data_IF_222276223716
#
_entry.id   IF_222276223716
#
_cell.length_a   1.000
_cell.length_b   1.000
_cell.length_c   1.000
_cell.angle_alpha   90.00
_cell.angle_beta   90.00
_cell.angle_gamma   90.00
#
_symmetry.space_group_name_H-M   'P 1'
#
loop_
_entity.id
_entity.type
_entity.pdbx_description
1 polymer ?
#
# COMPACT_ATOMS: atom_id res chain seq x y z
N UNK A 1 14.19 -7.13 2.97
CA UNK A 1 12.96 -7.10 3.41
C UNK A 1 12.70 -9.19 2.96
N UNK A 2 12.11 -9.72 4.06
CA UNK A 2 11.99 -10.57 4.01
C UNK A 2 10.36 -11.73 3.08
N UNK A 3 10.79 -12.63 2.78
CA UNK A 3 9.74 -12.84 1.51
C UNK A 3 8.54 -12.95 2.67
N UNK A 4 8.22 -13.36 3.51
CA UNK A 4 6.89 -13.31 4.21
C UNK A 4 6.71 -11.67 4.43
N UNK A 5 7.57 -10.55 4.79
CA UNK A 5 7.14 -9.72 5.61
C UNK A 5 6.84 -9.09 4.04
N UNK A 6 7.00 -9.43 2.92
CA UNK A 6 6.69 -8.97 1.59
C UNK A 6 5.52 -9.38 0.95
N UNK A 7 4.90 -10.68 1.05
CA UNK A 7 3.48 -10.86 1.17
C UNK A 7 2.58 -10.57 1.90
N UNK A 8 3.24 -10.29 3.05
CA UNK A 8 2.19 -9.35 4.25
C UNK A 8 2.33 -8.29 4.25
N UNK A 9 2.83 -7.37 3.66
CA UNK A 9 2.86 -6.07 2.88
C UNK A 9 1.74 -5.77 1.86
N UNK A 10 2.11 -7.40 0.52
CA UNK A 10 1.20 -6.98 -0.71
C UNK A 10 -0.61 -7.29 -0.20
N UNK A 11 -0.38 -8.63 0.67
CA UNK A 11 -1.88 -8.87 1.86
C UNK A 11 -2.41 -7.40 2.05
N UNK A 12 -1.92 -6.76 3.35
CA UNK A 12 -2.26 -5.60 3.28
C UNK A 12 -2.74 -4.15 3.02
N UNK A 13 -1.61 -4.04 1.72
CA UNK A 13 -2.51 -3.19 0.70
C UNK A 13 -3.39 -3.42 0.15
N UNK A 14 -3.82 -4.76 -0.33
CA UNK A 14 -4.99 -5.04 -0.77
C UNK A 14 -6.31 -4.74 0.56
N UNK A 15 -6.14 -5.26 1.27
CA UNK A 15 -7.03 -5.29 2.75
C UNK A 15 -7.27 -4.03 3.20
N UNK A 16 -6.65 -2.85 2.95
CA UNK A 16 -6.85 -1.32 3.36
C UNK A 16 -6.90 -0.95 1.89
N UNK A 17 -7.20 -1.59 0.93
CA UNK A 17 -6.98 -0.88 -0.31
C UNK A 17 -6.08 0.50 -0.45
N UNK A 18 -4.86 0.27 0.09
CA UNK A 18 -3.99 1.23 -0.59
C UNK A 18 -3.59 1.25 -1.80
N UNK A 19 -3.69 2.39 -2.49
CA UNK A 19 -3.07 2.88 -3.64
C UNK A 19 -1.36 2.67 -4.34
N UNK A 20 -0.64 3.10 -3.57
CA UNK A 20 0.61 3.31 -3.77
C UNK A 20 1.49 2.95 -2.24
N UNK A 21 2.62 1.83 -2.62
CA UNK A 21 3.26 1.90 -1.39
C UNK A 21 4.66 2.59 -1.40
N UNK A 22 5.38 2.90 -1.00
CA UNK A 22 6.75 3.66 -0.87
C UNK A 22 7.48 1.98 0.21
N UNK A 23 8.58 1.62 -0.61
CA UNK A 23 9.20 0.62 0.17
C UNK A 23 10.98 0.87 0.07
N UNK A 24 11.44 0.82 0.95
CA UNK A 24 12.64 0.55 1.21
C UNK A 24 13.21 -1.16 1.28
N UNK A 25 13.68 -1.51 0.67
CA UNK A 25 14.55 -2.19 0.53
C UNK A 25 13.73 -3.43 0.32
N UNK A 26 13.02 -3.62 -0.59
CA UNK A 26 12.32 -4.30 -1.24
C UNK A 26 12.51 -5.88 -1.67
N UNK A 27 12.21 -6.66 -1.92
CA UNK A 27 12.64 -8.10 -2.08
C UNK A 27 12.96 -7.83 -3.71
N UNK A 28 14.29 -8.85 -3.99
CA UNK A 28 14.55 -8.55 -5.57
C UNK A 28 13.59 -9.23 -6.14
N UNK A 29 12.92 -8.72 -7.55
CA UNK A 29 12.43 -9.16 -8.36
C UNK A 29 10.71 -8.61 -7.78
N UNK A 30 9.93 -7.94 -7.46
CA UNK A 30 8.86 -7.82 -6.53
C UNK A 30 7.52 -8.05 -7.87
N UNK A 31 7.84 -8.64 -8.77
CA UNK A 31 6.72 -8.55 -9.61
C UNK A 31 6.27 -7.29 -10.13
N UNK A 32 5.09 -7.25 -11.06
CA UNK A 32 4.19 -6.40 -11.79
C UNK A 32 3.82 -5.18 -10.89
N UNK A 33 3.33 -4.06 -11.40
CA UNK A 33 3.73 -2.53 -11.06
C UNK A 33 4.24 -2.12 -9.53
N UNK A 34 5.53 -2.92 -9.85
CA UNK A 34 7.15 -2.62 -9.05
C UNK A 34 7.61 -1.51 -9.78
N UNK A 35 7.85 -0.27 -9.15
CA UNK A 35 9.05 0.47 -9.82
C UNK A 35 10.35 0.31 -8.72
N UNK A 36 11.12 -0.38 -9.45
CA UNK A 36 12.59 -0.77 -8.40
C UNK A 36 13.73 0.68 -8.86
N UNK A 37 14.56 1.35 -8.07
CA UNK A 37 15.75 1.83 -8.17
C UNK A 37 17.35 0.30 -8.67
N UNK A 38 17.80 1.69 -9.50
CA UNK A 38 19.25 0.22 -10.16
C UNK A 38 19.02 -0.70 -9.42
N UNK A 39 19.63 -0.47 -7.66
CA UNK A 39 20.37 -1.06 -6.93
C UNK A 39 19.79 -1.72 -5.94
N UNK A 40 18.10 -1.72 -6.04
CA UNK A 40 17.23 -2.75 -5.73
C UNK A 40 16.82 -2.19 -4.33
N UNK A 41 17.46 -1.31 -3.96
CA UNK A 41 17.37 -0.93 -2.39
C UNK A 41 15.76 0.23 -1.82
N UNK A 42 15.11 0.74 -3.52
CA UNK A 42 13.99 1.16 -3.11
C UNK A 42 13.25 1.51 -4.04
N UNK A 43 11.73 1.08 -3.94
CA UNK A 43 10.80 0.89 -4.65
C UNK A 43 9.60 1.35 -4.20
N UNK A 44 8.59 1.73 -5.44
CA UNK A 44 7.20 2.03 -5.82
C UNK A 44 6.19 1.05 -6.15
N UNK A 45 5.30 0.54 -4.87
CA UNK A 45 4.39 -0.68 -5.40
C UNK A 45 2.74 0.76 -5.65
N UNK A 46 2.51 0.60 -7.14
CA UNK A 46 1.41 1.08 -7.77
C UNK A 46 0.26 -0.14 -7.66
N UNK A 47 -0.29 -0.25 -6.46
CA UNK A 47 -1.47 -0.84 -6.55
C UNK A 47 -3.06 -0.91 -7.12
N UNK A 48 -2.67 0.07 -7.55
CA UNK A 48 -3.99 1.04 -8.48
C UNK A 48 -3.75 1.06 -10.01
N UNK A 49 -4.17 0.24 -10.10
CA UNK A 49 -4.13 0.01 -11.70
C UNK A 49 -4.26 1.60 -12.86
N UNK A 50 -5.28 2.05 -12.52
CA UNK A 50 -5.07 3.57 -13.47
C UNK A 50 -4.13 4.43 -13.15
N UNK A 51 -3.60 4.46 -11.79
CA UNK A 51 -2.47 5.33 -11.48
C UNK A 51 -1.30 4.48 -12.25
N UNK A 52 -1.12 3.08 -11.93
CA UNK A 52 -0.08 2.42 -12.50
C UNK A 52 0.01 3.08 -14.24
N UNK A 53 -1.09 2.49 -15.11
CA UNK A 53 -1.02 3.16 -16.45
C UNK A 53 -0.17 4.31 -16.63
N UNK A 54 -0.24 5.59 -15.72
CA UNK A 54 -0.26 6.62 -15.88
C UNK A 54 1.10 7.34 -15.13
N UNK A 55 1.21 6.39 -14.30
CA UNK A 55 2.67 6.86 -13.58
C UNK A 55 3.72 6.50 -14.69
N UNK A 56 5.07 7.64 -14.95
CA UNK A 56 5.79 7.15 -15.39
C UNK A 56 7.29 7.27 -14.43
N UNK A 57 8.33 6.58 -15.17
CA UNK A 57 9.80 6.89 -13.97
C UNK A 57 10.03 7.98 -14.48
N UNK A 58 10.57 9.15 -13.59
CA UNK A 58 11.47 10.39 -13.70
C UNK A 58 12.41 10.22 -13.41
N UNK A 59 12.77 9.70 -12.30
CA UNK A 59 14.30 9.64 -12.14
C UNK A 59 14.74 8.02 -11.53
N UNK A 60 15.77 7.81 -11.49
CA UNK A 60 16.26 6.95 -10.45
C UNK A 60 17.54 6.95 -10.69
N UNK A 61 18.53 6.02 -9.01
CA UNK A 61 19.43 5.69 -9.21
C UNK A 61 19.35 5.49 -7.70
N UNK A 62 21.01 4.17 -7.39
CA UNK A 62 20.98 3.68 -6.44
C UNK A 62 20.32 4.71 -5.19
N UNK A 63 19.43 3.86 -4.47
CA UNK A 63 18.74 3.91 -3.26
C UNK A 63 18.11 5.35 -3.32
N UNK A 64 16.91 5.37 -4.36
CA UNK A 64 16.33 6.61 -5.01
C UNK A 64 15.14 6.14 -6.21
N UNK A 65 14.08 6.52 -6.21
CA UNK A 65 13.17 6.62 -7.20
C UNK A 65 11.97 7.21 -6.78
N UNK A 66 11.59 8.15 -8.01
CA UNK A 66 11.17 9.39 -8.74
C UNK A 66 10.15 8.96 -9.58
N UNK A 67 8.40 8.59 -9.15
CA UNK A 67 7.66 7.92 -10.49
C UNK A 67 6.58 9.30 -10.10
N UNK A 68 5.41 8.95 -11.21
CA UNK A 68 4.75 9.94 -10.90
C UNK A 68 3.77 10.30 -12.73
N UNK A 69 2.88 11.13 -12.45
CA UNK A 69 2.15 11.54 -13.46
C UNK A 69 2.21 13.39 -13.39
N UNK A 70 1.74 14.02 -14.63
CA UNK A 70 1.44 15.62 -13.98
C UNK A 70 1.08 16.43 -12.88
N UNK A 71 0.41 15.51 -12.00
CA UNK A 71 -0.94 15.72 -10.76
C UNK A 71 -0.78 15.27 -9.34
N UNK A 72 0.98 14.50 -9.15
CA UNK A 72 1.43 14.00 -8.45
C UNK A 72 3.00 13.00 -8.85
N UNK A 73 3.81 13.45 -7.98
CA UNK A 73 5.42 12.85 -8.05
C UNK A 73 5.23 12.04 -6.34
N UNK A 74 5.74 10.88 -6.34
CA UNK A 74 5.98 9.86 -5.55
C UNK A 74 7.73 9.74 -5.36
N UNK A 75 8.46 9.82 -4.49
CA UNK A 75 9.42 9.37 -4.39
C UNK A 75 9.93 8.75 -3.18
N UNK A 76 10.46 7.34 -3.56
CA UNK A 76 10.60 6.12 -2.49
C UNK A 76 12.18 6.05 -2.17
N UNK A 77 13.34 7.02 -1.29
CA UNK A 77 13.99 6.49 -0.36
C UNK A 77 14.60 5.35 -0.05
N UNK A 78 16.24 5.12 0.13
CA UNK A 78 16.72 4.02 1.23
C UNK A 78 18.10 4.53 1.00
N UNK A 79 18.98 4.85 2.74
CA UNK A 79 19.89 5.04 2.40
C UNK A 79 20.72 4.34 3.48
N UNK A 80 21.60 3.53 3.77
CA UNK A 80 22.15 2.37 4.57
C UNK A 80 22.58 3.55 5.86
N UNK A 81 22.12 2.72 7.13
CA UNK A 81 23.01 2.99 8.25
C UNK A 81 24.51 3.25 8.72
N UNK A 82 25.26 2.60 7.58
CA UNK A 82 26.46 2.32 7.72
C UNK A 82 27.28 3.40 6.36
N UNK A 83 26.29 3.99 5.50
CA UNK A 83 26.96 5.00 4.84
C UNK A 83 27.38 6.29 5.63
N UNK A 84 28.44 6.57 5.11
CA UNK A 84 29.29 7.89 5.95
C UNK A 84 28.29 9.48 5.45
N UNK A 85 29.06 10.54 6.60
CA UNK A 85 27.94 11.30 6.44
C UNK A 85 28.24 12.29 4.83
N UNK A 86 29.37 12.07 4.35
CA UNK A 86 29.94 12.19 3.01
C UNK A 86 29.18 11.61 1.89
N UNK A 87 29.03 10.64 2.01
CA UNK A 87 28.25 9.87 1.03
C UNK A 87 26.76 10.07 0.86
N UNK A 88 26.48 10.80 2.35
CA UNK A 88 24.99 10.71 2.48
C UNK A 88 24.36 12.22 1.62
N UNK A 89 25.62 13.40 2.12
CA UNK A 89 25.25 14.50 1.25
C UNK A 89 25.28 14.23 0.28
N UNK A 90 26.17 13.23 -0.71
CA UNK A 90 26.18 13.15 -2.00
C UNK A 90 24.92 12.39 -2.90
N UNK A 91 23.97 11.45 -2.22
CA UNK A 91 23.07 10.95 -2.37
C UNK A 91 21.45 11.90 -1.86
N UNK A 92 22.09 13.29 -1.49
CA UNK A 92 20.83 13.90 -0.94
C UNK A 92 21.54 15.14 -2.19
N UNK A 93 22.24 15.23 -2.39
CA UNK A 93 22.73 16.38 -3.92
C UNK A 93 22.20 15.78 -5.34
N UNK A 94 22.02 14.27 -5.33
CA UNK A 94 21.73 13.73 -6.59
C UNK A 94 19.93 13.73 -6.54
N UNK A 95 19.60 13.51 -5.54
CA UNK A 95 17.76 13.86 -5.42
C UNK A 95 17.74 15.88 -5.71
N UNK A 96 18.39 16.32 -4.97
CA UNK A 96 18.45 17.72 -4.86
C UNK A 96 18.79 18.22 -6.91
N UNK A 97 19.65 17.21 -7.32
CA UNK A 97 19.41 17.83 -8.83
C UNK A 97 18.11 16.96 -9.98
N UNK A 98 17.47 16.35 -9.60
CA UNK A 98 16.37 15.78 -9.90
C UNK A 98 15.50 16.93 -9.66
N UNK A 99 14.90 17.10 -7.92
CA UNK A 99 13.98 18.15 -7.85
C UNK A 99 13.89 19.30 -8.45
N UNK A 100 15.19 19.83 -8.67
CA UNK A 100 14.84 21.50 -9.39
C UNK A 100 14.56 21.20 -10.57
N UNK A 101 14.39 20.13 -11.29
CA UNK A 101 14.10 19.85 -12.67
C UNK A 101 12.51 19.75 -12.37
N UNK A 102 11.88 19.50 -11.48
CA UNK A 102 10.53 19.67 -11.12
C UNK A 102 9.43 21.16 -11.08
N UNK A 103 8.58 20.70 -11.90
CA UNK A 103 7.55 21.96 -11.30
C UNK A 103 7.03 22.70 -9.59
N UNK A 104 7.69 23.30 -9.57
CA UNK A 104 7.73 23.38 -7.85
C UNK A 104 5.40 23.37 -7.84
N UNK A 105 4.80 23.49 -8.18
CA UNK A 105 2.77 23.70 -8.43
C UNK A 105 2.57 22.09 -8.69
N UNK A 106 3.65 20.99 -9.28
CA UNK A 106 3.38 19.41 -9.22
C UNK A 106 3.33 19.05 -7.61
N UNK A 107 2.47 18.94 -6.77
CA UNK A 107 2.63 18.19 -5.56
C UNK A 107 3.87 16.98 -5.58
N UNK A 108 4.85 17.01 -4.83
CA UNK A 108 5.81 16.02 -4.77
C UNK A 108 5.79 15.59 -3.57
N UNK A 109 5.72 14.49 -2.63
CA UNK A 109 6.33 13.17 -1.41
C UNK A 109 7.11 12.37 -1.63
N UNK A 110 7.77 12.49 -0.72
CA UNK A 110 8.95 11.95 -0.70
C UNK A 110 9.00 10.92 0.46
N UNK A 111 9.35 9.48 0.39
CA UNK A 111 9.12 9.36 1.94
C UNK A 111 10.08 7.67 1.66
N UNK A 112 10.76 7.26 3.07
CA UNK A 112 11.83 5.98 3.18
C UNK A 112 12.62 5.90 4.14
N UNK A 113 13.78 5.20 4.35
CA UNK A 113 14.47 4.69 5.53
C UNK A 113 15.85 5.85 5.04
N UNK A 114 15.72 6.92 5.61
CA UNK A 114 17.11 7.59 6.07
C UNK A 114 18.04 7.09 6.70
N UNK A 115 17.84 6.48 7.36
CA UNK A 115 18.86 6.23 8.75
C UNK A 115 19.57 7.33 8.93
N UNK A 116 18.86 8.59 9.72
CA UNK A 116 19.00 9.98 9.96
C UNK A 116 18.63 10.11 11.55
N UNK A 117 19.19 10.79 12.13
CA UNK A 117 18.26 11.18 13.69
C UNK A 117 18.34 12.76 13.88
N UNK A 118 17.43 12.95 14.07
CA UNK A 118 16.91 14.51 14.68
C UNK A 118 16.20 14.79 15.42
N UNK A 119 16.14 15.46 16.28
CA UNK A 119 14.99 16.01 17.18
C UNK A 119 13.68 16.42 16.55
N UNK A 120 13.52 16.89 15.47
CA UNK A 120 12.93 17.14 14.89
C UNK A 120 11.69 16.44 14.57
N UNK A 121 11.96 15.16 14.17
CA UNK A 121 11.18 13.99 13.95
C UNK A 121 11.22 12.75 15.04
N UNK A 122 11.80 13.79 16.18
CA UNK A 122 11.30 12.52 17.89
C UNK A 122 12.96 11.51 17.93
N UNK A 123 13.69 11.73 17.18
CA UNK A 123 15.32 11.79 17.57
C UNK A 123 15.66 12.10 19.17
N UNK A 124 16.53 11.00 20.07
CA UNK A 124 17.19 11.56 21.13
C UNK A 124 18.00 12.33 21.11
N UNK A 125 18.70 12.47 19.85
CA UNK A 125 20.25 13.22 19.56
C UNK A 125 19.93 13.69 17.98
N UNK A 126 20.67 14.40 17.57
CA UNK A 126 20.93 14.97 16.10
C UNK A 126 22.18 14.45 16.13
N UNK A 127 21.75 13.25 15.01
CA UNK A 127 23.68 13.13 13.86
C UNK A 127 23.60 13.80 12.83
N UNK A 128 25.34 13.71 12.39
CA UNK A 128 25.71 14.35 11.23
C UNK A 128 24.67 14.43 9.61
N UNK A 129 24.11 13.30 9.78
CA UNK A 129 22.75 12.63 8.37
C UNK A 129 21.61 13.30 8.58
N UNK A 130 21.20 13.56 10.25
CA UNK A 130 19.88 14.14 10.22
C UNK A 130 19.96 15.67 10.25
N UNK A 131 21.37 16.60 10.37
CA UNK A 131 21.19 17.47 10.19
C UNK A 131 21.63 17.77 9.07
N UNK A 132 22.27 17.34 8.21
CA UNK A 132 22.59 17.69 6.48
C UNK A 132 20.87 17.29 6.15
N UNK A 133 20.16 16.17 6.66
CA UNK A 133 18.74 16.12 6.43
C UNK A 133 17.91 17.29 6.12
N UNK A 134 17.84 17.88 6.89
CA UNK A 134 17.00 18.96 8.08
C UNK A 134 17.06 20.38 6.30
N UNK A 135 18.83 20.51 6.59
CA UNK A 135 19.25 21.27 5.62
C UNK A 135 19.17 21.09 5.08
N UNK A 136 18.90 19.88 3.77
CA UNK A 136 18.75 19.89 2.41
C UNK A 136 17.36 20.11 2.76
N UNK A 137 15.92 19.40 3.32
CA UNK A 137 14.47 19.45 3.35
C UNK A 137 14.48 21.20 3.34
N UNK A 138 14.97 21.90 4.12
CA UNK A 138 14.71 23.58 4.07
C UNK A 138 15.18 23.89 2.71
N UNK A 139 16.65 24.02 2.09
CA UNK A 139 16.66 24.24 0.68
C UNK A 139 15.84 23.62 -0.45
N UNK A 140 15.13 22.69 -0.87
CA UNK A 140 13.91 22.27 -1.74
C UNK A 140 12.59 22.31 -1.08
N UNK A 141 12.50 23.44 0.08
CA UNK A 141 11.03 23.88 0.39
C UNK A 141 10.47 22.32 0.66
N UNK A 142 10.73 21.79 1.00
CA UNK A 142 10.53 20.33 2.04
C UNK A 142 9.97 20.86 3.34
N UNK A 143 8.50 20.23 3.81
CA UNK A 143 7.98 19.98 4.80
C UNK A 143 7.67 18.63 5.48
N UNK A 144 8.28 18.84 6.42
CA UNK A 144 8.67 17.44 7.52
C UNK A 144 7.26 17.09 7.73
N UNK A 145 6.55 15.83 7.34
CA UNK A 145 4.80 15.67 7.42
C UNK A 145 5.13 14.49 8.38
N UNK A 146 6.08 13.85 9.23
CA UNK A 146 6.05 12.89 10.27
C UNK A 146 5.39 13.72 11.70
N UNK A 147 4.44 12.81 12.20
CA UNK A 147 3.65 13.16 13.64
C UNK A 147 3.94 12.58 14.54
N UNK A 148 3.57 12.96 15.94
CA UNK A 148 3.74 12.50 16.84
C UNK A 148 5.27 11.36 17.01
N UNK A 149 5.68 10.92 17.90
CA UNK A 149 6.61 10.03 18.24
C UNK A 149 7.00 8.63 18.62
N UNK A 150 5.63 8.09 18.12
CA UNK A 150 5.70 6.37 17.68
C UNK A 150 6.52 6.10 16.69
N UNK A 151 7.70 5.23 17.42
CA UNK A 151 9.07 4.84 16.31
C UNK A 151 8.47 4.00 15.35
N UNK A 152 9.59 4.30 14.30
CA UNK A 152 9.20 3.79 12.89
C UNK A 152 10.11 2.59 12.69
N UNK A 153 10.87 2.38 13.56
CA UNK A 153 12.10 0.92 13.40
C UNK A 153 12.04 0.82 14.89
N UNK A 154 11.22 -0.62 15.32
CA UNK A 154 11.13 -1.12 16.72
C UNK A 154 12.39 -2.71 16.79
N UNK A 155 13.49 -2.42 17.43
CA UNK A 155 14.26 -3.47 17.79
C UNK A 155 14.02 -4.27 18.95
N UNK A 156 14.48 -5.40 19.82
CA UNK A 156 14.18 -5.77 20.88
C UNK A 156 15.09 -4.77 21.81
N UNK A 157 16.26 -4.16 21.80
CA UNK A 157 17.14 -3.38 22.89
C UNK A 157 16.87 -1.94 22.45
N UNK A 158 15.78 -1.07 21.33
CA UNK A 158 15.92 -0.01 20.83
C UNK A 158 14.55 0.48 19.93
N UNK A 159 14.62 1.77 19.76
CA UNK A 159 13.40 2.12 18.58
C UNK A 159 14.11 3.59 18.09
N UNK A 160 13.87 3.90 16.91
CA UNK A 160 13.94 5.02 16.36
C UNK A 160 13.02 5.61 15.17
N UNK A 161 13.13 6.67 15.23
CA UNK A 161 12.02 7.42 13.82
C UNK A 161 13.50 7.83 12.22
N UNK A 162 13.69 7.14 11.86
CA UNK A 162 14.01 6.82 11.01
C UNK A 162 13.78 7.12 9.30
N UNK A 163 12.48 6.50 9.17
CA UNK A 163 11.26 6.44 7.90
C UNK A 163 10.89 7.83 8.32
N UNK A 164 10.86 8.42 7.09
CA UNK A 164 10.93 10.37 7.05
C UNK A 164 9.94 10.30 5.75
N UNK A 165 8.92 10.99 5.93
CA UNK A 165 8.52 11.63 5.01
C UNK A 165 7.89 13.37 4.80
N UNK A 166 8.70 13.38 3.68
CA UNK A 166 8.83 14.98 2.83
C UNK A 166 8.10 15.08 1.88
N UNK A 167 7.30 16.52 2.36
CA UNK A 167 6.43 17.11 0.99
C UNK A 167 6.69 17.95 0.46
N UNK A 168 6.54 18.36 -0.56
CA UNK A 168 6.37 20.02 -1.17
C UNK A 168 5.44 20.87 -0.85
N UNK A 169 4.52 22.33 -0.85
CA UNK A 169 4.13 23.10 0.18
C UNK A 169 2.59 22.48 -0.69
N UNK A 170 2.46 22.24 -2.30
CA UNK A 170 1.53 21.52 -2.58
C UNK A 170 0.61 20.22 -2.21
N UNK A 171 1.89 19.47 -2.01
CA UNK A 171 1.73 17.41 -1.46
C UNK A 171 0.91 18.15 -0.18
N UNK A 172 1.65 18.78 0.51
CA UNK A 172 1.58 19.10 2.00
C UNK A 172 0.05 19.76 2.19
N UNK A 173 -0.41 20.28 1.76
CA UNK A 173 -1.75 20.77 1.63
C UNK A 173 -3.20 20.04 1.16
N UNK A 174 -2.38 18.44 0.73
CA UNK A 174 -3.85 17.33 0.03
C UNK A 174 -3.30 16.19 0.70
N UNK A 175 -2.34 16.33 2.00
CA UNK A 175 -1.94 15.04 2.60
C UNK A 175 -2.75 14.88 4.37
N UNK A 176 -3.41 14.22 4.57
CA UNK A 176 -3.96 13.85 5.68
C UNK A 176 -3.93 12.67 6.20
N UNK A 177 -4.09 12.06 7.73
CA UNK A 177 -4.02 11.28 8.78
C UNK A 177 -2.92 10.73 8.25
N UNK A 178 -1.33 11.29 8.25
CA UNK A 178 -0.38 10.39 8.86
C UNK A 178 -0.16 10.09 10.17
N UNK A 179 0.23 8.95 9.55
CA UNK A 179 0.52 8.00 11.15
C UNK A 179 1.30 6.32 11.28
N UNK A 180 2.11 6.69 12.51
CA UNK A 180 2.28 4.97 12.16
C UNK A 180 1.62 3.89 12.65
N UNK A 181 1.30 3.15 11.74
CA UNK A 181 0.25 2.03 12.04
C UNK A 181 0.71 1.07 13.54
N UNK A 182 0.83 1.47 14.78
CA UNK A 182 1.18 0.84 15.73
C UNK A 182 0.34 -0.39 16.05
N UNK A 183 0.76 -1.54 16.70
CA UNK A 183 0.07 -3.04 16.82
C UNK A 183 -0.04 -3.63 15.42
N UNK A 184 0.29 -3.40 14.29
CA UNK A 184 -0.06 -3.87 12.69
C UNK A 184 1.82 -4.94 12.71
N UNK A 185 1.37 -5.94 12.60
CA UNK A 185 2.23 -7.02 12.47
C UNK A 185 3.14 -6.48 11.21
N UNK A 186 4.62 -6.77 10.57
CA UNK A 186 5.01 -6.37 9.72
C UNK A 186 6.14 -7.69 8.96
N UNK A 187 6.37 -8.26 10.27
CA UNK A 187 7.44 -9.07 9.84
C UNK A 187 8.80 -8.39 9.97
N UNK A 188 8.71 -7.00 9.98
CA UNK A 188 10.29 -5.98 10.08
C UNK A 188 9.96 -5.63 10.86
N UNK A 189 11.48 -5.47 11.28
CA UNK A 189 11.54 -3.99 12.30
C UNK A 189 10.73 -2.97 12.22
N UNK A 190 10.86 -2.34 11.17
CA UNK A 190 10.06 -1.10 10.38
C UNK A 190 8.48 -1.54 10.90
N UNK A 191 7.86 -0.67 11.31
CA UNK A 191 6.07 -0.20 11.02
C UNK A 191 5.54 0.85 9.70
N UNK A 192 4.69 0.09 9.64
CA UNK A 192 4.13 0.47 8.49
C UNK A 192 3.86 2.22 8.81
N UNK A 193 4.06 3.14 8.05
CA UNK A 193 3.37 4.34 8.27
C UNK A 193 2.43 4.91 7.00
N UNK A 194 1.44 5.04 7.00
CA UNK A 194 0.09 5.54 6.41
C UNK A 194 -0.30 6.97 6.47
N UNK A 195 -0.95 7.49 5.09
CA UNK A 195 -1.51 8.55 5.11
C UNK A 195 -2.26 8.56 4.08
N UNK A 196 -2.92 9.66 3.91
CA UNK A 196 -4.18 9.60 2.42
C UNK A 196 -3.99 11.11 1.65
N UNK A 197 -3.83 10.89 0.75
CA UNK A 197 -3.84 12.36 0.13
C UNK A 197 -4.90 12.63 -1.13
N UNK A 198 -5.47 13.29 -1.08
CA UNK A 198 -6.11 13.81 -1.83
C UNK A 198 -5.90 14.34 -3.43
N UNK A 199 -6.13 13.37 -4.42
CA UNK A 199 -5.81 12.91 -5.95
C UNK A 199 -6.70 13.86 -6.73
N UNK A 200 -6.96 15.15 -6.90
CA UNK A 200 -7.21 16.29 -8.04
C UNK A 200 -7.08 15.37 -9.22
N UNK A 201 -8.32 15.03 -10.14
CA UNK A 201 -7.76 15.03 -11.65
C UNK A 201 -8.34 16.53 -12.32
N UNK A 202 -9.03 16.73 -11.43
CA UNK A 202 -9.78 18.23 -12.20
C UNK A 202 -8.79 19.50 -12.45
N UNK A 203 -8.31 19.42 -13.16
CA UNK A 203 -8.13 21.18 -13.61
C UNK A 203 -9.26 21.97 -13.43
N UNK A 204 -8.69 23.45 -13.26
CA UNK A 204 -9.61 24.46 -12.92
C UNK A 204 -10.07 24.39 -14.37
N UNK A 205 -11.51 23.94 -14.60
CA UNK A 205 -11.76 23.97 -16.03
C UNK A 205 -13.07 22.79 -15.92
N UNK A 206 -13.96 23.13 -15.97
CA UNK A 206 -15.49 22.03 -16.40
C UNK A 206 -15.63 21.21 -15.19
N UNK A 207 -16.49 21.52 -13.87
CA UNK A 207 -17.37 20.69 -12.97
C UNK A 207 -18.38 19.60 -14.10
N UNK A 208 -17.96 19.19 -14.66
CA UNK A 208 -19.07 18.21 -15.60
C UNK A 208 -19.38 17.08 -14.34
N UNK A 209 -20.64 17.59 -13.58
CA UNK A 209 -21.33 17.37 -13.02
C UNK A 209 -20.93 15.55 -12.72
N UNK A 210 -19.98 15.65 -11.25
CA UNK A 210 -19.74 14.18 -11.19
C UNK A 210 -21.30 13.49 -10.41
N UNK A 211 -22.31 12.84 -10.77
CA UNK A 211 -23.35 12.30 -10.68
C UNK A 211 -22.60 10.81 -11.33
N UNK A 212 -21.77 10.87 -11.79
CA UNK A 212 -21.41 9.51 -12.06
C UNK A 212 -20.96 8.57 -10.94
N UNK A 213 -20.60 8.49 -9.89
CA UNK A 213 -20.05 8.22 -8.44
C UNK A 213 -21.01 7.76 -7.65
N UNK A 214 -21.33 6.84 -7.58
CA UNK A 214 -22.24 5.93 -6.82
C UNK A 214 -23.66 5.35 -7.05
N UNK A 215 -23.44 5.84 -8.75
CA UNK A 215 -24.91 4.89 -8.72
C UNK A 215 -24.85 3.64 -8.42
N UNK A 216 -25.37 2.43 -8.23
CA UNK A 216 -25.52 1.27 -8.24
C UNK A 216 -25.58 0.26 -9.89
N UNK A 217 -24.43 -0.35 -10.01
CA UNK A 217 -24.43 -0.54 -11.65
C UNK A 217 -25.06 -2.05 -11.26
N UNK A 218 -26.11 -2.11 -11.45
CA UNK A 218 -27.24 -3.65 -11.54
C UNK A 218 -26.93 -4.48 -13.06
N UNK A 219 -26.43 -5.80 -12.86
CA UNK A 219 -26.33 -6.26 -14.34
C UNK A 219 -27.72 -6.33 -14.79
N UNK A 220 -28.26 -5.24 -16.16
CA UNK A 220 -29.32 -5.21 -16.72
C UNK A 220 -29.24 -6.57 -17.48
N UNK A 221 -28.06 -7.27 -17.77
CA UNK A 221 -28.63 -8.80 -18.39
C UNK A 221 -28.66 -9.80 -18.15
N UNK A 222 -28.79 -9.46 -16.62
CA UNK A 222 -29.58 -10.30 -15.66
C UNK A 222 -30.74 -9.90 -15.05
N UNK A 223 -31.34 -9.16 -15.91
CA UNK A 223 -32.92 -8.68 -15.13
C UNK A 223 -33.65 -9.43 -15.09
N UNK A 224 -34.67 -9.79 -14.10
CA UNK A 224 -35.70 -10.15 -13.82
C UNK A 224 -36.49 -9.36 -13.89
N UNK A 225 -37.39 -9.82 -15.51
CA UNK A 225 -38.53 -8.39 -15.47
C UNK A 225 -39.58 -9.25 -14.24
N UNK A 226 -39.95 -10.32 -14.63
CA UNK A 226 -41.27 -10.72 -13.43
C UNK A 226 -40.92 -10.63 -12.06
N UNK A 227 -40.19 -10.56 -11.48
CA UNK A 227 -39.87 -10.39 -10.20
C UNK A 227 -39.94 -8.67 -10.20
N UNK A 228 -38.74 -7.95 -10.71
CA UNK A 228 -39.15 -6.37 -10.29
C UNK A 228 -40.54 -5.99 -10.28
N UNK A 229 -41.45 -6.31 -11.64
CA UNK A 229 -42.57 -6.20 -12.36
C UNK A 229 -43.64 -6.65 -10.47
N UNK A 230 -43.62 -7.38 -10.28
CA UNK A 230 -44.29 -8.21 -8.91
C UNK A 230 -43.84 -6.84 -7.84
N UNK A 231 -42.75 -6.33 -7.75
CA UNK A 231 -42.34 -6.18 -6.78
C UNK A 231 -42.67 -4.66 -6.93
N UNK A 232 -42.80 -4.10 -7.82
CA UNK A 232 -43.43 -2.71 -8.24
C UNK A 232 -44.56 -2.70 -8.08
N UNK A 233 -45.59 -3.89 -8.23
CA UNK A 233 -46.88 -3.68 -7.92
C UNK A 233 -47.26 -3.87 -6.40
N UNK A 234 -46.47 -4.65 -6.03
CA UNK A 234 -46.52 -4.45 -4.36
C UNK A 234 -46.43 -3.17 -3.43
N UNK A 235 -45.24 -2.80 -4.18
CA UNK A 235 -44.34 -1.11 -3.71
C UNK A 235 -45.63 -0.02 -3.93
N UNK A 236 -46.73 -0.15 -4.78
CA UNK A 236 -47.49 0.58 -5.44
C UNK A 236 -48.52 0.46 -4.80
N UNK A 237 -49.33 -0.74 -4.54
CA UNK A 237 -50.22 -1.37 -3.95
C UNK A 237 -50.94 -0.48 -2.36
N UNK A 238 -50.67 0.77 -2.66
CA UNK A 238 -51.98 1.50 -1.65
C UNK A 238 -52.74 2.56 -2.15
N UNK A 239 -53.97 2.72 -2.18
CA UNK A 239 -54.58 3.94 -2.99
C UNK A 239 -54.52 5.01 -1.39
N UNK A 240 -53.74 5.89 -1.23
CA UNK A 240 -54.15 6.68 -0.04
C UNK A 240 -54.89 8.28 -0.81
N UNK A 241 -55.87 8.94 -0.11
CA UNK A 241 -56.24 9.81 -1.16
C UNK A 241 -55.31 11.16 -0.82
N UNK A 242 -55.47 11.86 -2.14
CA UNK A 242 -54.88 12.60 -2.81
C UNK A 242 -54.95 13.78 -1.32
N UNK A 243 -54.91 14.06 -0.43
CA UNK A 243 -54.63 15.81 0.33
C UNK A 243 -53.82 15.21 1.21
N UNK A 244 -52.81 16.23 0.95
CA UNK A 244 -51.19 16.55 1.86
C UNK A 244 -50.33 15.47 1.18
N UNK A 245 -49.86 16.19 -0.32
CA UNK A 245 -48.60 15.55 -0.66
C UNK A 245 -47.67 16.39 -0.49
N UNK A 246 -46.67 16.05 0.35
CA UNK A 246 -45.31 16.16 0.03
C UNK A 246 -44.41 15.84 -1.19
N UNK A 247 -44.27 16.35 -1.84
CA UNK A 247 -43.54 16.07 -3.10
C UNK A 247 -42.53 15.47 -2.76
N UNK A 248 -41.57 16.25 -2.04
CA UNK A 248 -40.33 15.85 -1.83
C UNK A 248 -40.05 14.16 -0.75
N UNK A 249 -41.33 13.66 -0.30
CA UNK A 249 -41.54 12.73 0.74
C UNK A 249 -42.17 11.62 -0.57
N UNK A 250 -42.81 11.98 -1.65
CA UNK A 250 -43.26 10.59 -2.82
C UNK A 250 -42.22 10.52 -3.81
N UNK A 251 -41.01 11.63 -3.97
CA UNK A 251 -39.85 11.27 -4.78
C UNK A 251 -39.31 10.26 -4.51
N UNK A 252 -38.83 10.48 -2.89
CA UNK A 252 -37.95 9.39 -2.01
C UNK A 252 -38.43 8.35 -1.70
N UNK A 253 -40.09 8.19 -1.65
CA UNK A 253 -40.45 6.47 -1.45
C UNK A 253 -40.46 5.92 -3.03
N UNK A 254 -40.28 6.78 -3.99
CA UNK A 254 -40.75 6.14 -5.22
C UNK A 254 -38.83 5.94 -5.86
N UNK A 255 -37.77 6.41 -5.15
CA UNK A 255 -36.65 6.48 -5.50
C UNK A 255 -36.10 5.00 -4.47
N UNK A 256 -36.84 4.89 -3.24
CA UNK A 256 -36.62 4.02 -2.43
C UNK A 256 -37.13 2.74 -2.90
N UNK A 257 -38.60 2.60 -3.66
CA UNK A 257 -39.48 1.12 -4.23
C UNK A 257 -38.32 0.86 -5.54
N UNK A 258 -38.41 1.87 -6.58
CA UNK A 258 -37.25 1.46 -7.69
C UNK A 258 -36.20 0.87 -7.36
N UNK A 259 -35.45 1.51 -5.91
CA UNK A 259 -34.39 0.84 -5.83
C UNK A 259 -34.15 -0.17 -4.76
N UNK A 260 -35.44 -0.92 -4.62
CA UNK A 260 -35.24 -1.68 -3.87
C UNK A 260 -35.91 -2.97 -4.40
N UNK A 261 -36.87 -2.96 -5.84
CA UNK A 261 -37.11 -3.51 -7.07
C UNK A 261 -35.90 -3.75 -8.07
N UNK A 262 -35.12 -2.73 -8.01
CA UNK A 262 -33.48 -3.31 -9.09
C UNK A 262 -32.99 -3.77 -8.28
N UNK A 263 -32.95 -3.40 -6.75
CA UNK A 263 -31.61 -4.36 -6.01
C UNK A 263 -32.38 -6.12 -5.69
N UNK A 264 -33.42 -6.03 -6.09
CA UNK A 264 -33.88 -7.50 -5.73
C UNK A 264 -33.76 -8.72 -7.18
N UNK A 265 -34.38 -7.54 -8.22
CA UNK A 265 -34.60 -8.56 -9.60
C UNK A 265 -32.94 -8.20 -10.55
N UNK A 266 -32.06 -7.56 -9.87
CA UNK A 266 -30.61 -7.58 -10.77
C UNK A 266 -29.38 -7.61 -9.55
N UNK A 267 -28.68 -8.72 -9.63
CA UNK A 267 -27.72 -8.85 -9.38
C UNK A 267 -26.59 -7.68 -9.61
N UNK A 268 -25.92 -6.80 -8.40
CA UNK A 268 -25.07 -5.75 -8.70
C UNK A 268 -23.83 -6.16 -9.36
N UNK A 269 -23.22 -5.33 -10.86
CA UNK A 269 -22.34 -5.63 -11.29
C UNK A 269 -20.92 -5.86 -10.78
N UNK A 270 -20.59 -7.15 -10.36
CA UNK A 270 -19.29 -7.42 -9.91
C UNK A 270 -18.68 -7.03 -10.48
N UNK A 271 -17.32 -6.40 -10.20
CA UNK A 271 -16.16 -5.93 -11.13
C UNK A 271 -15.34 -7.32 -10.34
N UNK A 272 -15.54 -7.92 -11.78
CA UNK A 272 -14.27 -9.07 -11.85
C UNK A 272 -13.08 -8.74 -11.38
N UNK A 273 -12.49 -8.82 -9.94
CA UNK A 273 -11.17 -8.71 -10.21
C UNK A 273 -10.23 -8.80 -10.25
N UNK A 274 -9.31 -8.04 -11.59
CA UNK A 274 -8.47 -8.86 -12.48
C UNK A 274 -7.45 -9.24 -11.66
N UNK A 275 -6.84 -8.95 -10.44
CA UNK A 275 -6.16 -9.48 -9.43
C UNK A 275 -5.96 -10.91 -9.34
N UNK A 276 -5.39 -11.55 -9.62
CA UNK A 276 -5.42 -12.76 -8.56
C UNK A 276 -5.71 -13.20 -7.18
N UNK A 277 -6.64 -14.04 -7.36
CA UNK A 277 -7.87 -14.06 -5.94
C UNK A 277 -5.92 -14.02 -4.92
N UNK A 278 -5.88 -13.71 -3.95
CA UNK A 278 -5.13 -13.99 -3.24
C UNK A 278 -5.30 -15.10 -2.15
N UNK A 279 -5.37 -16.96 -3.00
CA UNK A 279 -5.47 -17.93 -2.69
C UNK A 279 -5.23 -18.76 -1.57
N UNK A 280 -3.77 -18.16 -1.22
CA UNK A 280 -3.01 -18.31 -0.18
C UNK A 280 -3.12 -17.64 1.29
N UNK A 281 -4.15 -17.17 1.24
CA UNK A 281 -4.54 -16.39 2.54
C UNK A 281 -5.92 -17.35 2.80
N UNK A 282 -5.92 -17.18 4.35
CA UNK A 282 -7.17 -18.16 4.81
C UNK A 282 -7.26 -17.73 6.02
N UNK A 283 -8.31 -17.88 7.06
CA UNK A 283 -9.32 -17.67 8.38
C UNK A 283 -7.47 -18.54 9.55
N UNK A 284 -6.61 -19.57 9.41
CA UNK A 284 -5.80 -19.62 10.24
C UNK A 284 -4.90 -18.12 10.11
N UNK A 285 -4.06 -18.14 9.40
CA UNK A 285 -3.11 -17.30 8.80
C UNK A 285 -3.77 -15.86 9.33
N UNK A 286 -4.91 -15.61 9.33
CA UNK A 286 -5.91 -14.22 10.42
C UNK A 286 -5.77 -14.65 11.59
N UNK A 287 -5.73 -15.89 11.89
CA UNK A 287 -5.34 -16.17 13.52
C UNK A 287 -4.63 -16.04 13.89
N UNK A 288 -3.27 -17.02 13.06
CA UNK A 288 -1.87 -16.55 13.48
C UNK A 288 -1.60 -14.90 13.57
N UNK A 289 -1.91 -14.39 12.52
CA UNK A 289 -1.54 -13.06 12.65
C UNK A 289 -1.92 -12.12 14.09
N UNK A 290 -3.21 -12.45 14.36
CA UNK A 290 -3.72 -11.69 15.46
C UNK A 290 -3.18 -12.03 16.68
N UNK A 291 -2.72 -13.41 16.70
CA UNK A 291 -2.18 -13.91 17.92
C UNK A 291 -0.32 -12.81 18.23
N UNK A 292 -0.11 -12.79 17.00
CA UNK A 292 1.56 -12.13 16.49
C UNK A 292 1.57 -10.53 17.07
N UNK A 293 0.40 -10.27 16.65
CA UNK A 293 0.22 -8.78 16.94
C UNK A 293 -0.40 -8.81 18.60
N UNK A 294 -1.40 -9.80 19.10
CA UNK A 294 -1.36 -9.56 20.35
C UNK A 294 0.04 -9.39 21.51
N UNK A 295 0.57 -10.98 21.33
CA UNK A 295 1.81 -10.67 21.47
C UNK A 295 3.04 -9.86 21.43
N UNK A 296 3.11 -9.14 20.66
CA UNK A 296 3.49 -7.87 19.80
C UNK A 296 3.38 -6.36 20.57
N UNK A 297 1.96 -6.72 20.87
CA UNK A 297 1.70 -5.48 21.78
C UNK A 297 1.55 -5.25 23.49
N UNK A 298 1.43 -6.85 24.00
CA UNK A 298 1.95 -7.17 24.87
C UNK A 298 3.43 -6.78 25.27
N UNK A 299 4.36 -7.06 24.53
CA UNK A 299 5.94 -6.87 24.57
C UNK A 299 5.98 -5.30 24.67
N UNK A 300 5.81 -5.16 23.50
CA UNK A 300 5.77 -3.19 23.34
C UNK A 300 5.25 -2.61 24.74
N UNK A 301 3.97 -3.27 25.00
CA UNK A 301 3.26 -2.37 26.09
C UNK A 301 4.47 -2.58 27.70
N UNK A 302 4.89 -3.59 27.40
CA UNK A 302 5.45 -4.21 28.76
C UNK A 302 7.03 -3.42 28.79
N UNK A 303 7.60 -2.47 28.01
CA UNK A 303 9.19 -1.83 27.93
C UNK A 303 8.44 -0.33 28.17
N UNK A 304 6.99 -0.02 28.62
CA UNK A 304 6.75 1.59 28.64
C UNK A 304 6.72 1.53 30.00
N UNK A 305 6.88 0.28 30.97
CA UNK A 305 6.62 0.95 32.49
C UNK A 305 8.06 1.39 32.94
N UNK A 306 7.71 2.04 34.13
CA UNK A 306 9.07 2.85 34.66
C UNK A 306 9.90 1.64 35.98
N UNK A 307 9.21 0.51 36.02
CA UNK A 307 9.69 -0.09 36.86
C UNK A 307 9.65 -1.36 36.62
N UNK A 308 10.39 -2.11 35.62
CA UNK A 308 10.66 -3.21 34.69
C UNK A 308 11.22 -4.62 35.30
N UNK A 309 10.55 -5.52 35.49
CA UNK A 309 11.35 -6.72 35.56
C UNK A 309 11.76 -6.88 34.40
N UNK A 310 13.20 -6.93 34.14
CA UNK A 310 13.83 -7.64 32.60
C UNK A 310 13.46 -8.90 32.39
N UNK A 311 13.20 -10.22 33.30
CA UNK A 311 13.12 -11.17 33.20
C UNK A 311 11.84 -11.34 32.57
N UNK A 312 10.68 -10.54 32.93
CA UNK A 312 9.22 -10.61 32.14
C UNK A 312 9.54 -10.15 30.90
N UNK A 313 10.22 -9.02 30.73
CA UNK A 313 9.89 -8.11 29.14
C UNK A 313 10.71 -9.36 28.70
N UNK A 314 11.76 -10.47 29.11
CA UNK A 314 12.51 -11.02 27.90
C UNK A 314 11.84 -12.18 27.94
N UNK A 315 10.89 -12.48 28.70
CA UNK A 315 9.81 -13.69 28.63
C UNK A 315 8.46 -13.58 27.58
N UNK A 316 8.08 -11.97 27.58
CA UNK A 316 6.80 -11.66 26.55
C UNK A 316 7.85 -11.31 25.45
N UNK A 317 9.30 -10.98 25.36
CA UNK A 317 9.84 -11.22 23.66
C UNK A 317 9.82 -12.83 23.25
N UNK A 318 10.60 -13.48 23.71
CA UNK A 318 10.59 -14.89 23.45
C UNK A 318 9.19 -15.54 22.67
N UNK A 319 7.92 -15.12 23.70
CA UNK A 319 6.54 -15.63 23.06
C UNK A 319 6.13 -14.96 21.71
N UNK A 320 6.70 -13.52 21.86
CA UNK A 320 6.51 -12.78 20.33
C UNK A 320 7.04 -13.51 19.50
N UNK A 321 8.59 -13.86 19.57
CA UNK A 321 9.38 -14.25 18.41
C UNK A 321 9.43 -14.98 18.06
N UNK A 322 8.49 -16.41 19.38
CA UNK A 322 8.09 -18.10 18.72
C UNK A 322 6.43 -17.55 17.90
N UNK A 323 5.49 -16.38 17.94
CA UNK A 323 4.58 -16.46 17.33
C UNK A 323 4.88 -15.46 15.97
N UNK A 324 5.72 -15.62 16.02
CA UNK A 324 6.50 -14.09 14.94
C UNK A 324 7.43 -15.77 13.45
N UNK A 325 8.02 -16.60 14.29
CA UNK A 325 8.57 -17.61 13.37
C UNK A 325 7.60 -18.37 13.33
N UNK A 326 6.41 -19.15 14.10
CA UNK A 326 5.27 -19.46 13.53
C UNK A 326 4.47 -19.09 12.32
N UNK A 327 3.89 -17.85 12.41
CA UNK A 327 3.24 -17.07 11.47
C UNK A 327 4.23 -16.48 10.20
N UNK A 328 5.42 -16.69 10.28
CA UNK A 328 6.36 -16.73 9.07
C UNK A 328 6.44 -18.10 8.50
N UNK A 329 6.38 -19.50 9.12
CA UNK A 329 6.40 -20.73 8.62
C UNK A 329 5.25 -20.70 8.40
N UNK A 330 3.95 -20.61 8.56
CA UNK A 330 2.58 -20.42 7.72
C UNK A 330 2.66 -19.93 6.82
N UNK A 331 2.64 -18.50 7.05
CA UNK A 331 2.37 -18.12 5.31
C UNK A 331 3.61 -18.71 4.06
N UNK A 332 4.47 -19.02 4.80
CA UNK A 332 5.21 -19.37 3.43
C UNK A 332 4.74 -21.48 3.41
N UNK A 333 4.35 -22.01 4.06
CA UNK A 333 3.80 -23.63 3.48
C UNK A 333 2.63 -22.87 2.83
N UNK A 334 1.03 -22.23 2.92
CA UNK A 334 0.29 -21.79 2.69
C UNK A 334 0.25 -21.56 1.84
N UNK A 335 1.58 -20.33 1.25
CA UNK A 335 1.80 -20.01 -0.12
C UNK A 335 2.60 -21.02 -0.99
N UNK A 336 2.98 -22.17 -0.19
CA UNK A 336 4.38 -23.13 -1.25
C UNK A 336 2.67 -24.15 -1.93
N UNK A 337 2.02 -24.54 -0.54
CA UNK A 337 0.69 -25.49 -1.21
C UNK A 337 -0.21 -24.93 -1.80
N UNK A 338 -0.16 -23.79 -2.08
CA UNK A 338 -1.20 -22.62 -2.73
C UNK A 338 -0.30 -22.91 -4.19
N UNK A 339 0.96 -22.69 -4.57
CA UNK A 339 2.18 -23.15 -6.06
C UNK A 339 1.65 -24.58 -6.32
N UNK A 340 1.84 -25.41 -5.23
CA UNK A 340 1.83 -26.83 -5.61
C UNK A 340 0.02 -27.15 -6.21
N UNK A 341 -0.93 -26.88 -5.89
CA UNK A 341 -2.16 -27.08 -6.23
C UNK A 341 -2.38 -26.23 -7.86
N UNK A 342 -1.89 -25.35 -7.75
CA UNK A 342 -1.24 -24.49 -9.28
C UNK A 342 -1.15 -24.93 -10.36
N UNK A 343 0.41 -25.74 -9.86
CA UNK A 343 0.89 -26.67 -11.00
C UNK A 343 -0.35 -27.66 -10.89
N UNK A 344 -0.49 -28.25 -10.45
CA UNK A 344 -1.40 -29.58 -10.51
C UNK A 344 -2.42 -29.50 -11.26
N UNK A 345 -2.82 -27.78 -11.87
CA UNK A 345 -3.56 -27.44 -12.80
C UNK A 345 -3.08 -27.56 -14.12
N UNK A 346 -1.98 -27.68 -14.90
CA UNK A 346 -1.17 -28.12 -15.64
C UNK A 346 -1.23 -29.03 -16.55
N UNK A 347 -1.33 -30.31 -15.26
CA UNK A 347 -1.73 -31.60 -15.70
C UNK A 347 -3.15 -31.80 -16.38
N UNK A 348 -3.83 -30.90 -16.38
CA UNK A 348 -5.40 -30.85 -16.48
C UNK A 348 -5.40 -30.01 -17.50
N UNK A 349 -4.69 -28.86 -17.60
CA UNK A 349 -4.87 -27.70 -19.14
C UNK A 349 -3.43 -27.24 -19.20
N UNK A 350 -2.39 -27.51 -19.88
CA UNK A 350 -1.41 -27.76 -20.14
C UNK A 350 -1.35 -25.99 -20.66
N UNK A 351 -2.10 -25.87 -21.02
CA UNK A 351 -2.23 -23.67 -21.79
C UNK A 351 -2.80 -22.97 -20.53
N UNK A 352 -3.25 -23.56 -19.16
CA UNK A 352 -4.06 -22.57 -18.31
C UNK A 352 -3.66 -21.71 -18.08
N UNK A 353 -3.74 -21.33 -16.36
CA UNK A 353 -3.47 -20.34 -16.03
C UNK A 353 -1.84 -20.16 -15.60
N UNK A 354 -1.47 -21.23 -15.26
CA UNK A 354 0.31 -21.01 -14.91
C UNK A 354 1.18 -20.85 -16.75
N UNK A 355 0.27 -21.40 -17.46
CA UNK A 355 1.14 -21.20 -19.30
C UNK A 355 1.56 -19.60 -19.17
N UNK A 356 -0.26 -19.10 -19.06
CA UNK A 356 -0.36 -17.81 -19.55
C UNK A 356 0.50 -16.77 -18.46
N UNK A 357 0.47 -17.29 -17.51
CA UNK A 357 1.48 -16.58 -16.84
C UNK A 357 2.79 -16.37 -17.05
N UNK A 358 3.63 -17.90 -17.16
CA UNK A 358 4.90 -18.27 -17.61
C UNK A 358 5.07 -16.87 -18.96
N UNK A 359 4.60 -16.91 -20.08
CA UNK A 359 4.11 -16.03 -21.09
C UNK A 359 3.99 -14.67 -21.34
N UNK A 360 3.41 -14.61 -20.48
CA UNK A 360 3.60 -12.80 -19.61
C UNK A 360 4.75 -12.20 -19.03
N UNK A 361 4.99 -13.44 -18.32
CA UNK A 361 6.51 -12.92 -18.02
C UNK A 361 7.66 -12.26 -18.58
N UNK A 362 7.76 -13.55 -19.30
CA UNK A 362 8.77 -13.60 -20.85
C UNK A 362 8.28 -12.37 -21.70
N UNK A 363 7.21 -11.77 -21.65
CA UNK A 363 7.22 -10.58 -22.93
C UNK A 363 7.16 -9.34 -22.28
N UNK A 364 7.39 -9.06 -20.66
CA UNK A 364 7.85 -8.19 -19.31
C UNK A 364 8.77 -8.68 -19.43
N UNK A 365 9.80 -9.43 -19.70
CA UNK A 365 11.25 -9.12 -19.86
C UNK A 365 12.03 -9.41 -20.64
N UNK A 366 11.37 -9.16 -22.50
CA UNK A 366 12.14 -8.59 -23.59
C UNK A 366 11.63 -7.00 -23.64
N UNK A 367 10.74 -6.72 -22.93
CA UNK A 367 10.50 -5.14 -22.80
C UNK A 367 11.65 -4.42 -21.78
N UNK A 368 12.55 -5.16 -21.52
CA UNK A 368 13.56 -4.60 -19.99
C UNK A 368 15.15 -4.70 -20.53
N UNK A 369 15.08 -5.91 -21.48
CA UNK A 369 16.51 -6.25 -21.97
C UNK A 369 17.29 -5.29 -22.73
N UNK A 370 17.41 -4.38 -21.63
CA UNK A 370 18.35 -3.16 -22.36
C UNK A 370 18.93 -2.88 -20.99
N UNK A 371 19.10 -3.91 -20.28
CA UNK A 371 20.30 -3.70 -19.02
C UNK A 371 20.17 -5.41 -18.94
N UNK A 372 21.18 -5.53 -18.09
CA UNK A 372 21.84 -7.14 -17.58
C UNK A 372 21.75 -8.60 -17.90
N UNK A 373 23.23 -8.51 -19.11
CA UNK A 373 23.37 -9.77 -19.62
C UNK A 373 24.22 -10.55 -17.85
N UNK A 374 23.06 -11.46 -17.15
CA UNK A 374 23.25 -12.68 -16.50
C UNK A 374 22.34 -13.88 -16.78
N UNK A 375 23.02 -15.11 -16.66
CA UNK A 375 22.68 -15.81 -17.01
C UNK A 375 21.63 -16.79 -15.40
N UNK A 376 20.21 -16.67 -15.57
CA UNK A 376 19.33 -17.26 -14.24
C UNK A 376 19.52 -18.68 -14.18
N UNK A 377 19.76 -18.85 -13.56
CA UNK A 377 19.33 -20.77 -13.34
C UNK A 377 17.78 -20.80 -13.00
N UNK A 378 17.62 -21.80 -13.42
CA UNK A 378 16.24 -22.03 -12.96
C UNK A 378 15.72 -22.71 -11.22
N UNK A 379 16.91 -22.98 -10.80
CA UNK A 379 16.55 -22.69 -9.63
C UNK A 379 16.02 -21.92 -8.41
N UNK A 380 16.55 -20.58 -9.17
CA UNK A 380 15.84 -19.70 -8.69
C UNK A 380 14.27 -18.98 -8.52
N UNK A 381 13.87 -19.82 -9.43
CA UNK A 381 11.98 -19.39 -9.58
C UNK A 381 11.39 -20.04 -9.02
N UNK A 382 11.93 -20.40 -7.50
CA UNK A 382 10.88 -20.30 -5.84
C UNK A 382 10.22 -19.45 -5.50
N UNK A 383 8.86 -18.80 -6.39
CA UNK A 383 7.91 -17.53 -6.22
C UNK A 383 7.90 -17.30 -4.30
#
# INVERSE_FOLDING_TARGET
>A
MSHAAHLLLVQRCDETKTDIGIISEPRRNPGKNWISDPSGLAAIFVNNNDLASSFQVISSFDGFVLVGNQHLRIGGCYFSPNGTPLAFERYLKKINKTLRKENYRTPIIIGGDFNAHNKKWGSKKNNAKGKTLERWAGTNRLFLINRGNAPTCIRQHGSSIVDITWANEEARKRIYDWQVQEGVETLSDHAYISMSVRYDKSAPGNMKNTSSQYFPRWNVKKFDSDLCKALLLIETWNPKRANQINLKEEINKLEDALTRACNLSMPKKKMLSTKPPNDWWNDELSTLRQDCQRKRRTWQKSRKKQNQNTDESQMKYEHYKEAKLHLIKAIMAAKRQTWKRLLETLDNDPWGKPYKWTKKMRDNCSTRAYSCSGSVSADEFIF
#
